data_IF_759604191252
#
_entry.id   IF_759604191252
#
_cell.length_a   1.000
_cell.length_b   1.000
_cell.length_c   1.000
_cell.angle_alpha   90.00
_cell.angle_beta   90.00
_cell.angle_gamma   90.00
#
_symmetry.space_group_name_H-M   'P 1'
#
loop_
_entity.id
_entity.type
_entity.pdbx_description
1 polymer ?
#
# COMPACT_ATOMS: atom_id res chain seq x y z
N UNK A 1 91.09 -6.53 14.76
CA UNK A 1 89.87 -5.91 14.71
C UNK A 1 88.56 -6.63 14.37
N UNK A 2 87.68 -7.32 15.14
CA UNK A 2 86.74 -8.00 15.11
C UNK A 2 86.14 -8.05 13.72
N UNK A 3 86.22 -8.68 13.46
CA UNK A 3 84.56 -9.38 11.93
C UNK A 3 83.75 -9.11 12.84
N UNK A 4 83.08 -8.25 12.51
CA UNK A 4 81.47 -8.68 12.88
C UNK A 4 80.47 -9.30 12.12
N UNK A 5 79.45 -9.62 12.88
CA UNK A 5 78.55 -10.67 12.55
C UNK A 5 78.07 -11.19 11.25
N UNK A 6 78.49 -11.92 10.30
CA UNK A 6 76.87 -12.04 9.21
C UNK A 6 76.04 -12.22 9.93
N UNK A 7 74.72 -11.05 9.82
CA UNK A 7 73.44 -11.35 10.31
C UNK A 7 73.13 -12.68 8.84
N UNK A 8 72.55 -13.81 9.64
CA UNK A 8 71.90 -15.02 8.71
C UNK A 8 70.54 -14.54 8.88
N UNK A 9 70.23 -13.67 8.85
CA UNK A 9 68.07 -13.29 8.56
C UNK A 9 67.65 -12.19 7.57
N UNK A 10 68.96 -12.47 6.24
CA UNK A 10 68.28 -12.12 5.58
C UNK A 10 67.28 -12.29 5.16
N UNK A 11 65.99 -11.31 5.37
CA UNK A 11 64.82 -11.94 4.44
C UNK A 11 64.90 -12.19 2.99
N UNK A 12 64.73 -13.02 2.40
CA UNK A 12 64.71 -12.94 1.02
C UNK A 12 62.98 -12.50 0.78
N UNK A 13 62.80 -10.98 0.48
CA UNK A 13 61.96 -11.06 -0.54
C UNK A 13 61.82 -11.26 -1.52
N UNK A 14 60.74 -11.95 -2.37
CA UNK A 14 60.82 -11.61 -3.30
C UNK A 14 59.61 -11.32 -3.99
N UNK A 15 59.59 -10.00 -4.32
CA UNK A 15 58.56 -9.66 -4.83
C UNK A 15 57.78 -10.16 -6.26
N UNK A 16 57.47 -11.37 -6.11
CA UNK A 16 57.17 -11.94 -7.55
C UNK A 16 55.57 -11.76 -8.10
N UNK A 17 55.12 -10.19 -8.60
CA UNK A 17 54.02 -9.93 -9.55
C UNK A 17 54.38 -10.26 -10.87
N UNK A 18 53.84 -11.47 -10.85
CA UNK A 18 53.61 -12.49 -12.57
C UNK A 18 52.28 -11.85 -13.10
N UNK A 19 52.06 -10.99 -14.29
CA UNK A 19 50.89 -10.96 -14.95
C UNK A 19 50.35 -11.89 -15.50
N UNK A 20 49.69 -12.67 -14.83
CA UNK A 20 48.52 -13.55 -15.48
C UNK A 20 47.90 -12.91 -16.49
N UNK A 21 48.36 -13.51 -17.89
CA UNK A 21 48.07 -13.24 -19.08
C UNK A 21 47.79 -14.79 -19.28
N UNK A 22 46.18 -14.78 -20.21
CA UNK A 22 45.64 -15.92 -20.64
C UNK A 22 46.44 -16.62 -21.81
N UNK A 23 47.73 -17.02 -22.11
CA UNK A 23 47.88 -17.94 -22.69
C UNK A 23 46.58 -18.87 -23.39
N UNK A 24 46.38 -18.69 -24.49
CA UNK A 24 45.28 -19.80 -25.19
C UNK A 24 46.74 -20.81 -25.71
N UNK A 25 46.18 -22.36 -25.18
CA UNK A 25 47.28 -23.27 -25.55
C UNK A 25 47.08 -23.91 -26.87
N UNK A 26 45.61 -23.07 -27.32
CA UNK A 26 45.70 -23.28 -28.89
C UNK A 26 45.77 -21.80 -29.46
N UNK A 27 46.34 -22.04 -31.09
CA UNK A 27 47.07 -20.91 -31.53
C UNK A 27 45.74 -20.63 -32.92
N UNK A 28 45.24 -21.41 -32.96
CA UNK A 28 44.05 -20.94 -33.84
C UNK A 28 42.79 -20.23 -32.96
N UNK A 29 42.54 -18.87 -33.35
CA UNK A 29 41.98 -17.75 -32.00
C UNK A 29 40.55 -17.70 -33.06
N UNK A 30 41.00 -18.67 -34.21
CA UNK A 30 39.65 -19.02 -34.91
C UNK A 30 38.04 -19.23 -34.51
N UNK A 31 37.47 -19.84 -33.52
CA UNK A 31 36.51 -20.12 -32.51
C UNK A 31 36.37 -19.16 -31.68
N UNK A 32 37.76 -18.81 -31.08
CA UNK A 32 37.47 -17.30 -29.67
C UNK A 32 36.60 -16.50 -30.59
N UNK A 33 37.05 -15.75 -31.77
CA UNK A 33 36.56 -14.79 -33.00
C UNK A 33 34.78 -15.08 -33.32
N UNK A 34 34.60 -16.06 -33.19
CA UNK A 34 33.57 -16.65 -33.67
C UNK A 34 31.94 -16.30 -32.02
N UNK A 35 32.59 -15.76 -31.33
CA UNK A 35 32.25 -15.03 -30.11
C UNK A 35 30.75 -16.74 -30.16
N UNK A 36 30.65 -17.70 -29.61
CA UNK A 36 29.82 -18.80 -29.56
C UNK A 36 29.28 -18.87 -28.23
N UNK A 37 28.22 -18.80 -27.92
CA UNK A 37 27.42 -19.39 -26.82
C UNK A 37 27.44 -20.72 -26.61
N UNK A 38 28.20 -21.41 -26.26
CA UNK A 38 28.46 -22.74 -25.83
C UNK A 38 26.93 -23.85 -25.05
N UNK A 39 26.66 -22.92 -23.94
CA UNK A 39 25.67 -22.97 -23.25
C UNK A 39 24.62 -21.96 -23.18
N UNK A 40 24.11 -22.07 -23.79
CA UNK A 40 23.00 -20.51 -23.37
C UNK A 40 21.94 -21.44 -22.36
N UNK A 41 21.64 -22.15 -22.33
CA UNK A 41 20.82 -22.67 -21.30
C UNK A 41 21.47 -22.60 -19.60
N UNK A 42 22.23 -23.03 -19.45
CA UNK A 42 23.29 -22.27 -18.19
C UNK A 42 23.57 -20.78 -17.92
N UNK A 43 23.68 -20.42 -18.90
CA UNK A 43 23.82 -18.42 -19.04
C UNK A 43 22.60 -18.15 -19.05
N UNK A 44 21.22 -18.75 -19.34
CA UNK A 44 19.56 -18.18 -18.63
C UNK A 44 19.38 -18.64 -17.54
N UNK A 45 19.73 -19.65 -17.10
CA UNK A 45 19.71 -20.31 -15.90
C UNK A 45 20.67 -19.30 -14.44
N UNK A 46 21.80 -18.88 -15.00
CA UNK A 46 22.53 -17.80 -14.35
C UNK A 46 22.01 -16.67 -14.27
N UNK A 47 21.55 -16.02 -15.42
CA UNK A 47 20.65 -14.74 -15.20
C UNK A 47 19.57 -14.58 -14.23
N UNK A 48 18.97 -16.09 -14.33
CA UNK A 48 17.63 -16.20 -13.33
C UNK A 48 17.78 -15.95 -11.99
N UNK A 49 19.48 -16.89 -11.36
CA UNK A 49 19.97 -16.79 -10.02
C UNK A 49 20.23 -15.79 -9.52
N UNK A 50 21.05 -14.90 -10.24
CA UNK A 50 21.16 -13.70 -10.22
C UNK A 50 20.02 -12.99 -9.95
N UNK A 51 18.77 -12.94 -10.52
CA UNK A 51 17.53 -12.21 -10.38
C UNK A 51 17.71 -10.61 -11.57
N UNK A 52 18.22 -11.34 -12.19
CA UNK A 52 18.32 -10.03 -13.51
C UNK A 52 16.93 -10.19 -14.21
N UNK A 53 16.31 -11.55 -14.03
CA UNK A 53 15.09 -11.28 -14.62
C UNK A 53 13.91 -10.61 -13.57
N UNK A 54 14.50 -9.89 -12.59
CA UNK A 54 13.47 -9.24 -11.46
C UNK A 54 14.21 -7.78 -11.54
N UNK A 55 13.21 -7.42 -12.93
CA UNK A 55 13.56 -6.21 -13.89
C UNK A 55 14.05 -5.00 -12.49
N UNK A 56 14.86 -4.48 -12.22
CA UNK A 56 15.08 -3.33 -11.08
C UNK A 56 14.45 -2.16 -12.06
N UNK A 57 13.41 -1.22 -11.28
CA UNK A 57 13.43 -0.19 -11.83
C UNK A 57 13.90 0.69 -11.32
N UNK A 58 15.39 0.62 -11.77
CA UNK A 58 16.16 1.51 -11.45
C UNK A 58 16.17 3.12 -12.08
N UNK A 59 15.69 3.02 -13.05
CA UNK A 59 15.33 4.64 -13.95
C UNK A 59 14.39 5.58 -13.56
N UNK A 60 15.22 6.27 -12.15
CA UNK A 60 14.57 7.11 -11.99
C UNK A 60 14.75 8.49 -13.36
N UNK A 61 13.51 8.78 -13.65
CA UNK A 61 13.13 9.73 -14.01
C UNK A 61 13.78 11.32 -13.96
N UNK A 62 15.10 11.94 -14.14
CA UNK A 62 15.68 13.06 -13.87
C UNK A 62 14.85 14.32 -14.24
N UNK A 63 14.16 14.01 -15.75
CA UNK A 63 13.31 15.28 -15.70
C UNK A 63 12.77 14.60 -17.04
N UNK A 64 11.33 14.61 -16.99
CA UNK A 64 10.05 14.42 -18.32
C UNK A 64 10.18 15.73 -19.04
N UNK A 65 10.12 16.52 -19.97
CA UNK A 65 8.86 17.44 -20.57
C UNK A 65 8.06 16.67 -21.01
N UNK A 66 6.80 16.43 -20.90
CA UNK A 66 5.41 16.27 -21.55
C UNK A 66 4.77 17.46 -22.23
N UNK A 67 4.49 17.34 -23.62
CA UNK A 67 3.02 18.39 -24.14
C UNK A 67 1.94 17.39 -24.63
N UNK A 68 1.03 17.35 -24.33
CA UNK A 68 -0.17 17.07 -24.05
C UNK A 68 -1.34 17.95 -24.85
N UNK A 69 -2.39 17.53 -25.90
CA UNK A 69 -2.93 18.37 -26.36
C UNK A 69 -4.42 17.58 -25.51
N UNK A 70 -5.52 18.07 -25.13
CA UNK A 70 -6.39 17.77 -24.66
C UNK A 70 -7.77 18.48 -25.58
N UNK A 71 -8.58 17.43 -25.91
CA UNK A 71 -10.38 18.19 -26.42
C UNK A 71 -11.19 18.10 -25.66
N UNK A 72 -11.97 18.59 -25.22
CA UNK A 72 -12.85 17.89 -24.52
C UNK A 72 -14.33 17.22 -25.18
N UNK A 73 -14.80 16.07 -24.59
CA UNK A 73 -15.52 15.35 -24.91
C UNK A 73 -16.53 16.02 -25.20
N UNK A 74 -18.00 16.01 -25.80
CA UNK A 74 -18.96 17.03 -26.01
C UNK A 74 -20.38 16.37 -25.71
N UNK A 75 -20.41 14.73 -26.10
CA UNK A 75 -21.27 14.09 -25.69
C UNK A 75 -20.89 12.57 -25.35
N UNK A 76 -20.44 12.73 -24.35
CA UNK A 76 -20.81 11.29 -23.30
C UNK A 76 -22.08 10.30 -23.12
N UNK A 77 -22.06 9.21 -23.66
CA UNK A 77 -23.72 8.06 -23.68
C UNK A 77 -23.69 8.30 -22.21
N UNK A 78 -25.34 9.24 -22.18
CA UNK A 78 -25.67 9.25 -20.99
C UNK A 78 -26.22 7.29 -20.24
N UNK A 79 -25.44 7.05 -19.40
CA UNK A 79 -25.93 5.92 -18.80
C UNK A 79 -27.21 6.00 -17.98
N UNK A 80 -28.14 4.83 -17.35
CA UNK A 80 -29.19 4.76 -17.38
C UNK A 80 -30.38 5.49 -16.39
N UNK A 81 -29.02 5.95 -15.63
CA UNK A 81 -29.22 7.23 -14.50
C UNK A 81 -27.89 8.88 -15.04
N UNK A 82 -29.19 9.65 -15.35
CA UNK A 82 -28.16 11.03 -15.63
C UNK A 82 -28.32 11.51 -14.57
N UNK A 83 -27.24 12.09 -13.51
CA UNK A 83 -26.72 12.62 -12.46
C UNK A 83 -26.56 14.14 -12.67
N UNK A 84 -26.80 14.69 -13.76
CA UNK A 84 -26.74 16.11 -14.40
C UNK A 84 -25.16 16.37 -14.19
N UNK A 85 -24.27 15.89 -13.69
CA UNK A 85 -23.05 16.25 -13.41
C UNK A 85 -22.13 16.28 -14.44
N UNK A 86 -21.20 17.43 -14.64
CA UNK A 86 -20.03 17.43 -15.74
C UNK A 86 -18.93 16.52 -15.63
N UNK A 87 -19.00 15.21 -16.44
CA UNK A 87 -18.06 13.83 -16.57
C UNK A 87 -16.66 14.63 -16.38
N UNK A 88 -16.12 15.81 -17.28
CA UNK A 88 -14.72 15.93 -17.73
C UNK A 88 -14.64 17.26 -16.70
N UNK A 89 -15.15 17.53 -15.40
CA UNK A 89 -15.06 18.50 -14.32
C UNK A 89 -13.36 17.47 -13.28
N UNK A 90 -13.38 16.40 -13.47
CA UNK A 90 -12.13 15.50 -12.71
C UNK A 90 -11.90 14.41 -13.65
N UNK A 91 -10.96 14.00 -13.74
CA UNK A 91 -10.24 12.87 -14.28
C UNK A 91 -11.34 11.99 -13.91
N UNK A 92 -11.83 10.77 -15.12
CA UNK A 92 -12.63 9.78 -15.51
C UNK A 92 -12.19 8.73 -14.63
N UNK A 93 -10.98 8.87 -14.40
CA UNK A 93 -10.08 6.88 -14.12
C UNK A 93 -10.42 6.72 -12.64
N UNK A 94 -10.17 8.08 -12.29
CA UNK A 94 -10.79 7.61 -10.53
C UNK A 94 -12.34 7.68 -10.51
N UNK A 95 -13.33 8.38 -11.07
CA UNK A 95 -14.88 8.26 -10.86
C UNK A 95 -15.19 6.95 -11.01
N UNK A 96 -14.75 6.15 -12.30
CA UNK A 96 -14.76 4.54 -12.62
C UNK A 96 -14.06 3.77 -11.72
N UNK A 97 -12.73 3.93 -11.50
CA UNK A 97 -12.49 3.14 -10.87
C UNK A 97 -12.12 3.07 -9.54
N UNK A 98 -12.80 3.69 -8.75
CA UNK A 98 -12.67 3.79 -7.42
C UNK A 98 -13.72 3.10 -6.58
N UNK A 99 -12.76 1.80 -6.10
CA UNK A 99 -12.98 0.75 -5.41
C UNK A 99 -14.09 1.97 -4.09
N UNK A 100 -15.20 1.94 -4.27
CA UNK A 100 -16.05 2.25 -2.76
C UNK A 100 -15.66 1.62 -1.86
N UNK A 101 -14.36 2.22 -1.04
CA UNK A 101 -14.15 1.32 -0.21
C UNK A 101 -15.24 1.57 1.34
N UNK A 102 -15.57 0.79 2.20
CA UNK A 102 -16.56 1.58 3.76
C UNK A 102 -15.32 1.27 4.50
N UNK A 103 -15.16 2.04 5.45
CA UNK A 103 -14.06 2.18 6.33
C UNK A 103 -14.61 0.64 7.30
N UNK A 104 -13.96 0.33 7.52
CA UNK A 104 -13.65 -0.72 8.53
C UNK A 104 -14.07 -0.42 9.81
N UNK A 105 -15.11 -1.97 10.49
CA UNK A 105 -14.93 -1.61 12.27
C UNK A 105 -13.72 -1.38 13.07
N UNK A 106 -12.36 -1.41 12.59
CA UNK A 106 -11.03 -1.48 13.37
C UNK A 106 -10.80 0.40 13.23
N UNK A 107 -10.93 0.64 12.04
CA UNK A 107 -11.10 2.44 11.45
C UNK A 107 -12.24 3.21 12.28
N UNK A 108 -13.06 2.28 12.84
CA UNK A 108 -14.58 2.76 13.21
C UNK A 108 -14.00 3.01 14.70
N UNK A 109 -14.02 2.17 15.20
CA UNK A 109 -13.44 2.05 16.99
C UNK A 109 -12.62 2.61 17.20
N UNK A 110 -11.47 2.83 16.22
CA UNK A 110 -10.05 3.60 16.70
C UNK A 110 -10.42 5.48 16.53
N UNK A 111 -11.40 5.93 15.91
CA UNK A 111 -11.92 6.91 15.79
C UNK A 111 -12.56 7.30 16.67
N UNK A 112 -13.53 6.26 17.42
CA UNK A 112 -14.07 6.40 18.43
C UNK A 112 -12.91 6.69 19.88
N UNK A 113 -12.31 5.72 19.69
CA UNK A 113 -10.80 6.09 20.32
C UNK A 113 -9.89 7.27 20.99
N UNK A 114 -10.14 7.82 19.57
CA UNK A 114 -9.51 9.08 19.54
C UNK A 114 -10.70 10.30 20.25
N UNK A 115 -11.59 10.12 19.87
CA UNK A 115 -12.65 11.14 19.99
C UNK A 115 -12.86 10.94 22.12
N UNK A 116 -12.74 9.52 22.28
CA UNK A 116 -12.84 9.32 23.84
C UNK A 116 -11.16 9.94 24.61
N UNK A 117 -10.68 10.01 23.94
CA UNK A 117 -9.06 10.76 24.42
C UNK A 117 -9.56 12.12 24.83
N UNK A 118 -10.03 12.49 23.62
CA UNK A 118 -10.46 14.30 23.74
C UNK A 118 -10.85 14.42 25.19
N UNK A 119 -12.37 13.65 25.28
CA UNK A 119 -13.20 13.99 26.14
C UNK A 119 -12.67 13.63 27.62
N UNK A 120 -11.30 12.78 27.81
CA UNK A 120 -10.75 12.30 28.90
C UNK A 120 -10.05 13.21 29.65
N UNK A 121 -9.67 14.11 28.62
CA UNK A 121 -8.80 15.54 28.63
C UNK A 121 -9.69 16.96 29.35
N UNK A 122 -10.46 16.57 28.75
CA UNK A 122 -11.48 17.86 29.05
C UNK A 122 -13.23 17.43 30.15
N UNK A 123 -13.43 16.76 30.58
CA UNK A 123 -14.68 16.29 31.07
C UNK A 123 -14.13 15.43 32.66
N UNK A 124 -15.16 15.55 33.47
CA UNK A 124 -14.67 14.80 34.79
C UNK A 124 -15.69 13.42 34.32
N UNK A 125 -15.04 12.25 34.97
CA UNK A 125 -15.39 11.16 34.80
C UNK A 125 -17.19 10.76 34.40
N UNK A 126 -18.01 11.18 35.18
CA UNK A 126 -19.20 11.32 35.67
C UNK A 126 -20.38 11.88 34.35
N UNK A 127 -19.60 13.05 33.94
CA UNK A 127 -20.40 13.64 32.83
C UNK A 127 -19.59 12.72 31.29
N UNK A 128 -18.53 12.50 31.61
CA UNK A 128 -18.01 11.73 30.54
C UNK A 128 -19.04 10.27 30.06
N UNK A 129 -19.14 9.72 31.54
CA UNK A 129 -20.08 8.40 31.62
C UNK A 129 -21.40 8.84 30.92
N UNK A 130 -22.16 9.47 31.07
CA UNK A 130 -23.51 10.23 30.81
C UNK A 130 -23.26 10.77 28.79
N UNK A 131 -22.30 11.40 28.68
CA UNK A 131 -21.62 11.31 27.11
C UNK A 131 -21.70 9.88 26.50
N UNK A 132 -21.03 9.50 27.07
CA UNK A 132 -20.89 8.00 26.31
C UNK A 132 -21.86 7.14 26.03
N UNK A 133 -23.06 7.12 27.23
CA UNK A 133 -24.38 6.44 26.84
C UNK A 133 -25.40 7.25 25.36
N UNK A 134 -25.14 8.70 25.60
CA UNK A 134 -25.68 9.57 24.59
C UNK A 134 -24.89 9.19 23.04
N UNK A 135 -23.72 8.62 22.90
CA UNK A 135 -23.02 8.71 22.08
C UNK A 135 -23.65 7.35 21.37
N UNK A 136 -23.39 5.90 22.27
CA UNK A 136 -23.81 4.70 21.96
C UNK A 136 -25.08 4.00 21.65
N UNK A 137 -25.90 5.30 22.04
CA UNK A 137 -27.03 5.38 21.88
C UNK A 137 -27.36 6.11 20.29
N UNK A 138 -27.16 7.17 19.88
CA UNK A 138 -27.08 7.81 18.87
C UNK A 138 -26.27 7.37 17.72
N UNK A 139 -24.83 6.80 17.88
CA UNK A 139 -24.33 6.16 16.91
C UNK A 139 -23.97 4.78 16.98
N UNK A 140 -24.42 3.76 17.21
CA UNK A 140 -24.28 2.05 17.44
C UNK A 140 -23.29 1.80 16.64
N UNK A 141 -22.60 0.94 17.16
CA UNK A 141 -21.38 0.37 16.26
C UNK A 141 -22.11 -0.87 15.32
N UNK A 142 -22.64 -0.80 14.58
CA UNK A 142 -23.57 -1.96 13.91
C UNK A 142 -22.21 -3.04 13.92
N UNK A 143 -23.11 -4.66 14.03
CA UNK A 143 -21.69 -5.53 14.07
C UNK A 143 -21.63 -6.08 12.41
N UNK A 144 -22.48 -5.84 11.19
CA UNK A 144 -22.71 -6.00 10.24
C UNK A 144 -21.24 -5.71 9.27
N UNK A 145 -20.57 -6.06 9.37
CA UNK A 145 -19.30 -6.18 8.63
C UNK A 145 -18.60 -6.75 7.92
N UNK A 146 -18.59 -7.18 6.61
CA UNK A 146 -18.78 -8.22 5.94
C UNK A 146 -17.72 -7.65 4.50
N UNK A 147 -18.46 -7.13 3.80
CA UNK A 147 -17.68 -7.08 2.52
C UNK A 147 -17.49 -5.37 2.45
N UNK A 148 -15.83 -4.98 2.79
CA UNK A 148 -15.36 -3.63 2.20
C UNK A 148 -15.47 -3.24 1.00
N UNK A 149 -16.09 -3.19 0.03
CA UNK A 149 -15.95 -3.01 -1.41
C UNK A 149 -17.25 -4.07 -2.30
N UNK A 150 -17.84 -4.71 -1.75
CA UNK A 150 -19.30 -5.54 -2.36
C UNK A 150 -20.50 -5.52 -2.11
N UNK A 151 -20.78 -4.66 -0.79
CA UNK A 151 -22.09 -4.77 -0.13
C UNK A 151 -22.81 -3.18 -0.98
N UNK A 152 -21.93 -2.39 -1.51
CA UNK A 152 -23.07 -1.07 -2.15
C UNK A 152 -23.24 -1.29 -3.48
N UNK A 153 -22.72 -2.09 -3.91
CA UNK A 153 -22.88 -2.55 -5.35
C UNK A 153 -24.81 -2.54 -5.84
N UNK A 154 -25.25 -1.75 -6.89
CA UNK A 154 -26.63 -1.28 -7.02
C UNK A 154 -27.61 -2.51 -7.35
N UNK A 155 -28.20 -2.67 -5.85
CA UNK A 155 -29.47 -3.64 -5.62
C UNK A 155 -30.07 -4.68 -7.04
N UNK A 156 -29.22 -5.05 -7.77
CA UNK A 156 -29.27 -5.96 -9.09
C UNK A 156 -27.96 -6.82 -8.58
N UNK A 157 -28.03 -7.98 -7.40
CA UNK A 157 -27.04 -8.72 -6.98
C UNK A 157 -26.98 -9.96 -7.93
N UNK A 158 -26.55 -9.79 -9.32
CA UNK A 158 -26.39 -10.92 -9.91
C UNK A 158 -25.69 -12.18 -9.41
N UNK A 159 -26.37 -13.67 -9.36
CA UNK A 159 -26.04 -14.80 -8.55
C UNK A 159 -24.40 -14.95 -8.34
N UNK A 160 -23.85 -14.66 -8.82
CA UNK A 160 -22.06 -14.72 -8.99
C UNK A 160 -20.90 -13.32 -8.14
N UNK A 161 -21.98 -12.39 -8.61
CA UNK A 161 -21.81 -11.40 -7.11
C UNK A 161 -21.81 -11.38 -5.71
N UNK A 162 -23.42 -12.87 -5.27
CA UNK A 162 -23.65 -12.63 -4.00
C UNK A 162 -22.61 -13.98 -3.31
N UNK A 163 -21.93 -14.74 -4.10
CA UNK A 163 -20.49 -16.23 -3.55
C UNK A 163 -19.32 -15.16 -3.72
N UNK A 164 -19.27 -13.80 -4.22
CA UNK A 164 -17.93 -12.94 -4.60
C UNK A 164 -17.76 -12.58 -3.00
N UNK A 165 -19.18 -11.62 -2.47
CA UNK A 165 -19.27 -11.39 -1.16
C UNK A 165 -19.48 -12.49 -0.34
N UNK A 166 -19.86 -13.41 -0.08
CA UNK A 166 -19.88 -14.53 0.69
C UNK A 166 -18.80 -14.40 0.78
N UNK A 167 -17.85 -15.00 0.19
CA UNK A 167 -16.13 -15.46 0.39
C UNK A 167 -15.73 -14.55 0.94
N UNK A 168 -16.15 -12.82 0.56
CA UNK A 168 -15.11 -11.69 1.12
C UNK A 168 -15.59 -11.84 2.54
N UNK A 169 -16.57 -11.91 3.18
CA UNK A 169 -17.32 -12.38 4.09
C UNK A 169 -16.62 -13.34 4.94
N UNK A 170 -16.32 -14.29 4.41
CA UNK A 170 -15.43 -15.48 4.96
C UNK A 170 -14.53 -15.67 5.26
N UNK A 171 -13.34 -14.83 4.68
CA UNK A 171 -11.82 -14.55 4.76
C UNK A 171 -11.56 -13.33 5.67
N UNK A 172 -12.75 -12.56 5.73
CA UNK A 172 -12.60 -11.26 6.69
C UNK A 172 -13.13 -11.86 8.32
N UNK A 173 -13.31 -13.06 8.40
CA UNK A 173 -13.40 -13.45 10.05
C UNK A 173 -13.55 -12.48 11.14
N UNK A 174 -12.01 -12.47 11.29
CA UNK A 174 -11.56 -11.33 12.37
C UNK A 174 -12.68 -9.87 12.01
N UNK A 175 -12.78 -9.21 11.29
CA UNK A 175 -13.44 -8.04 11.49
C UNK A 175 -14.64 -8.14 12.08
N UNK A 176 -15.23 -9.20 11.45
CA UNK A 176 -16.56 -9.76 12.35
C UNK A 176 -16.60 -10.06 13.83
N UNK A 177 -15.53 -10.58 14.13
CA UNK A 177 -15.44 -11.16 15.68
C UNK A 177 -14.70 -9.94 16.41
N UNK A 178 -13.91 -8.95 15.55
CA UNK A 178 -13.37 -7.57 16.24
C UNK A 178 -14.46 -6.78 16.82
N UNK A 179 -15.71 -6.55 15.40
CA UNK A 179 -16.84 -5.62 15.79
C UNK A 179 -17.87 -6.40 16.81
N UNK A 180 -17.95 -7.54 16.72
CA UNK A 180 -18.83 -8.07 17.95
C UNK A 180 -17.81 -7.89 19.45
N UNK A 181 -17.12 -7.71 19.44
CA UNK A 181 -16.12 -7.61 20.53
C UNK A 181 -16.77 -6.18 21.54
N UNK A 182 -16.83 -5.07 20.33
CA UNK A 182 -17.12 -3.69 20.87
C UNK A 182 -18.15 -3.33 20.79
N UNK A 183 -19.12 -4.28 20.05
CA UNK A 183 -20.75 -4.27 20.01
C UNK A 183 -21.12 -3.72 21.15
N UNK A 184 -21.90 -2.97 21.28
CA UNK A 184 -22.41 -2.35 22.97
C UNK A 184 -21.44 -1.31 23.66
N UNK A 185 -20.32 -1.56 23.72
CA UNK A 185 -19.34 -1.09 24.48
C UNK A 185 -18.76 0.11 23.71
N UNK A 186 -18.58 0.29 22.47
CA UNK A 186 -17.85 1.34 21.66
C UNK A 186 -19.00 1.92 21.08
N UNK A 187 -18.83 3.05 20.51
CA UNK A 187 -19.89 3.94 19.53
C UNK A 187 -19.45 4.13 18.01
N UNK A 188 -19.77 4.12 16.69
CA UNK A 188 -19.12 4.42 15.91
C UNK A 188 -18.53 5.80 15.36
N UNK A 189 -17.17 6.21 15.51
CA UNK A 189 -16.56 7.16 15.65
C UNK A 189 -16.61 8.00 14.26
N UNK A 190 -16.61 6.68 13.20
CA UNK A 190 -16.80 7.62 11.35
C UNK A 190 -17.90 8.10 11.33
N UNK A 191 -19.13 7.64 12.04
CA UNK A 191 -20.68 8.39 11.94
C UNK A 191 -20.58 9.63 12.79
N UNK A 192 -20.05 9.43 13.73
CA UNK A 192 -19.53 10.68 15.00
C UNK A 192 -19.00 12.03 13.70
N UNK A 193 -18.12 11.63 13.31
CA UNK A 193 -17.12 12.50 12.22
C UNK A 193 -17.66 13.20 10.70
N UNK A 194 -18.74 12.34 10.50
CA UNK A 194 -19.69 12.64 9.06
C UNK A 194 -20.77 13.47 9.76
N UNK A 195 -21.38 13.23 10.99
CA UNK A 195 -22.05 14.13 11.38
C UNK A 195 -21.99 15.15 11.61
N UNK A 196 -20.73 15.48 12.40
CA UNK A 196 -19.86 16.70 12.59
C UNK A 196 -19.75 17.36 11.73
N UNK A 197 -18.93 17.06 10.38
CA UNK A 197 -18.64 17.23 9.17
C UNK A 197 -19.80 18.12 8.30
N UNK A 198 -21.28 17.25 8.46
CA UNK A 198 -22.26 18.13 7.70
C UNK A 198 -23.21 19.03 8.74
N UNK A 199 -23.41 19.25 9.78
CA UNK A 199 -23.78 19.72 11.12
C UNK A 199 -22.91 20.66 12.04
N UNK A 200 -21.92 20.72 11.82
CA UNK A 200 -20.64 21.66 12.12
C UNK A 200 -20.82 21.72 13.89
N UNK A 201 -19.28 22.03 14.55
CA UNK A 201 -19.09 21.47 15.34
C UNK A 201 -19.34 22.57 16.31
N UNK A 202 -20.36 21.92 17.62
CA UNK A 202 -20.86 22.77 18.84
C UNK A 202 -20.57 23.01 19.67
N UNK A 203 -18.50 22.09 20.34
CA UNK A 203 -18.24 22.37 21.13
C UNK A 203 -16.91 22.27 20.31
N UNK A 204 -16.10 22.64 21.90
CA UNK A 204 -14.28 23.01 21.40
C UNK A 204 -13.80 21.44 20.96
N UNK A 205 -14.24 20.74 22.21
CA UNK A 205 -13.80 19.09 21.59
C UNK A 205 -13.78 18.69 20.42
N UNK A 206 -15.21 18.88 19.74
CA UNK A 206 -15.79 18.50 18.56
C UNK A 206 -14.61 18.87 17.23
N UNK A 207 -14.21 19.72 17.73
CA UNK A 207 -13.91 21.10 16.60
C UNK A 207 -12.38 19.77 16.60
N UNK A 208 -11.27 19.65 17.66
CA UNK A 208 -10.52 19.17 17.86
C UNK A 208 -10.66 17.56 17.41
N UNK A 209 -11.82 17.00 17.01
CA UNK A 209 -11.93 16.02 16.88
C UNK A 209 -12.32 15.75 15.03
N UNK A 210 -12.56 17.01 14.60
CA UNK A 210 -12.44 17.16 13.38
C UNK A 210 -11.85 17.84 12.60
N UNK A 211 -10.85 17.75 12.85
CA UNK A 211 -9.51 18.55 12.72
C UNK A 211 -8.39 17.40 12.56
#
# INVERSE_FOLDING_TARGET
MIMANQDINSKISTSLTTRLETRTRNGDITDALRFRVHDALWMLTRQWQLGEFNGNDAGTAIAVKCKAWQTKMSNPVKSVVDTGEDLCQYPIEPQIEQLRHEMTPMVRVESAMRYMVILKKRMKKDEMAKKLRELRTRYPLDCEYGATSFDNQPSAVTPALKDIVEYSKKQNSQLTSFAKAFSGKAFDGVKLFEDLTVHGCKNDYDREYAE
#
